data_IF_143631245790
#
_entry.id   IF_143631245790
#
_cell.length_a   1.000
_cell.length_b   1.000
_cell.length_c   1.000
_cell.angle_alpha   90.00
_cell.angle_beta   90.00
_cell.angle_gamma   90.00
#
_symmetry.space_group_name_H-M   'P 1'
#
loop_
_entity.id
_entity.type
_entity.pdbx_description
1 polymer ?
#
# COMPACT_ATOMS: atom_id res chain seq x y z
N UNK A 1 -24.30 -2.04 -28.50
CA UNK A 1 -24.16 -0.68 -28.04
C UNK A 1 -22.93 0.22 -27.54
N UNK A 2 -22.41 1.02 -28.19
CA UNK A 2 -21.44 1.38 -28.27
C UNK A 2 -21.17 2.60 -26.81
N UNK A 3 -19.60 2.42 -26.64
CA UNK A 3 -19.46 2.86 -25.21
C UNK A 3 -19.67 4.62 -25.35
N UNK A 4 -19.75 4.70 -26.51
CA UNK A 4 -19.42 6.65 -26.79
C UNK A 4 -21.06 7.35 -27.04
N UNK A 5 -21.90 6.17 -27.50
CA UNK A 5 -23.52 6.51 -27.78
C UNK A 5 -23.86 6.40 -26.45
N UNK A 6 -23.77 5.60 -25.30
CA UNK A 6 -24.20 5.49 -23.97
C UNK A 6 -24.10 6.61 -22.97
N UNK A 7 -22.54 7.90 -23.10
CA UNK A 7 -22.83 8.97 -22.60
C UNK A 7 -23.31 10.04 -23.30
N UNK A 8 -23.74 10.27 -24.25
CA UNK A 8 -24.26 11.26 -25.04
C UNK A 8 -26.36 10.73 -24.86
N UNK A 9 -26.74 9.70 -24.34
CA UNK A 9 -27.90 9.43 -23.85
C UNK A 9 -28.31 9.95 -22.37
N UNK A 10 -26.80 9.94 -21.28
CA UNK A 10 -27.38 10.44 -20.16
C UNK A 10 -26.97 11.93 -19.91
N UNK A 11 -26.43 12.70 -21.09
CA UNK A 11 -26.19 13.96 -21.04
C UNK A 11 -27.40 14.71 -21.53
N UNK A 12 -28.49 14.31 -21.79
CA UNK A 12 -29.67 15.04 -22.12
C UNK A 12 -30.57 15.04 -21.49
N UNK A 13 -30.89 15.43 -20.40
CA UNK A 13 -32.08 15.15 -19.62
C UNK A 13 -32.20 15.84 -18.50
N UNK A 14 -31.97 17.83 -18.76
CA UNK A 14 -32.04 18.09 -17.70
C UNK A 14 -33.07 19.25 -18.31
N UNK A 15 -34.14 19.28 -18.40
CA UNK A 15 -35.16 20.39 -18.34
C UNK A 15 -36.80 19.89 -17.75
N UNK A 16 -37.62 19.97 -16.76
CA UNK A 16 -38.81 20.58 -16.12
C UNK A 16 -39.22 19.12 -15.67
N UNK A 17 -39.45 19.20 -14.34
CA UNK A 17 -40.48 17.93 -13.65
C UNK A 17 -40.59 17.99 -12.10
N UNK A 18 -40.92 18.78 -11.02
CA UNK A 18 -41.16 18.55 -9.88
C UNK A 18 -41.21 17.31 -9.34
N UNK A 19 -40.74 16.57 -9.49
CA UNK A 19 -41.42 15.35 -8.06
C UNK A 19 -40.36 15.20 -7.26
N UNK A 20 -41.15 15.39 -5.74
CA UNK A 20 -40.61 15.25 -4.58
C UNK A 20 -40.53 14.00 -4.18
N UNK A 21 -39.09 13.28 -4.42
CA UNK A 21 -38.79 11.55 -3.92
C UNK A 21 -38.08 11.97 -2.61
N UNK A 22 -38.42 11.55 -1.23
CA UNK A 22 -37.72 11.41 -0.18
C UNK A 22 -36.76 10.54 -0.54
N UNK A 23 -35.50 11.33 -0.07
CA UNK A 23 -34.52 10.10 -0.08
C UNK A 23 -32.97 10.34 -0.45
N UNK A 24 -32.32 10.95 1.09
CA UNK A 24 -30.84 11.49 0.34
C UNK A 24 -30.36 12.64 0.10
N UNK A 25 -29.88 13.48 1.45
CA UNK A 25 -29.18 14.75 0.94
C UNK A 25 -27.92 14.30 -0.01
N UNK A 26 -27.49 14.66 -0.77
CA UNK A 26 -26.41 15.21 -1.51
C UNK A 26 -25.45 15.69 -0.42
N UNK A 27 -24.71 14.50 0.16
CA UNK A 27 -23.27 15.23 0.58
C UNK A 27 -22.81 16.24 -0.47
N UNK A 28 -22.41 17.61 -0.33
CA UNK A 28 -21.83 18.46 -1.49
C UNK A 28 -20.42 17.66 -0.96
N UNK A 29 -19.63 16.75 -1.66
CA UNK A 29 -18.01 16.91 -1.91
C UNK A 29 -17.58 17.45 -2.47
N UNK A 30 -17.05 18.52 -0.98
CA UNK A 30 -16.09 19.78 -1.95
C UNK A 30 -14.87 18.91 -2.46
N UNK A 31 -14.78 19.15 -3.69
CA UNK A 31 -13.60 19.03 -4.03
C UNK A 31 -12.59 19.46 -3.48
N UNK A 32 -11.64 18.07 -2.99
CA UNK A 32 -10.49 18.56 -2.49
C UNK A 32 -9.62 19.17 -3.08
N UNK A 33 -9.59 20.75 -3.01
CA UNK A 33 -7.73 21.22 -3.37
C UNK A 33 -6.99 20.34 -2.84
N UNK A 34 -6.08 20.38 -3.37
CA UNK A 34 -4.63 19.51 -2.86
C UNK A 34 -3.84 20.79 -1.89
N UNK A 35 -4.23 20.52 -0.52
CA UNK A 35 -4.41 20.98 0.63
C UNK A 35 -3.84 19.69 1.54
N UNK A 36 -3.25 20.44 2.29
CA UNK A 36 -2.05 19.19 3.38
C UNK A 36 -3.57 18.47 3.80
N UNK A 37 -3.15 17.08 3.47
CA UNK A 37 -3.46 15.95 4.39
C UNK A 37 -3.77 16.33 5.93
N UNK A 38 -4.93 16.52 6.44
CA UNK A 38 -4.87 16.33 7.91
C UNK A 38 -4.31 15.66 8.98
N UNK A 39 -4.31 15.47 10.04
CA UNK A 39 -3.34 14.54 10.65
C UNK A 39 -4.34 13.27 10.07
N UNK A 40 -3.64 11.85 10.02
CA UNK A 40 -4.32 10.92 9.49
C UNK A 40 -4.99 10.10 10.91
N UNK A 41 -6.19 9.88 11.15
CA UNK A 41 -5.88 9.16 12.59
C UNK A 41 -5.44 7.96 12.54
N UNK A 42 -4.78 7.46 13.66
CA UNK A 42 -3.93 6.42 13.86
C UNK A 42 -5.03 5.47 14.61
N UNK A 43 -6.11 5.59 15.10
CA UNK A 43 -6.95 4.89 15.52
C UNK A 43 -8.16 4.44 14.85
N UNK A 44 -7.94 4.59 13.54
CA UNK A 44 -9.29 3.67 12.36
C UNK A 44 -8.24 2.51 11.77
N UNK A 45 -6.97 2.57 12.20
CA UNK A 45 -6.80 1.08 11.40
C UNK A 45 -7.59 -0.20 11.61
N UNK A 46 -8.05 -1.16 11.08
CA UNK A 46 -8.73 -2.51 11.09
C UNK A 46 -7.78 -3.32 10.87
N UNK A 47 -8.08 -4.13 12.31
CA UNK A 47 -7.05 -5.40 12.10
C UNK A 47 -7.70 -6.43 11.99
N UNK A 48 -7.19 -7.73 11.68
CA UNK A 48 -7.64 -9.13 11.84
C UNK A 48 -6.34 -10.21 12.50
N UNK A 49 -7.60 -11.03 13.44
CA UNK A 49 -6.88 -12.06 13.93
C UNK A 49 -7.02 -13.28 13.11
N UNK A 50 -6.33 -13.89 13.33
CA UNK A 50 -5.38 -15.36 12.42
C UNK A 50 -5.49 -16.49 13.50
N UNK A 51 -6.20 -17.95 13.34
CA UNK A 51 -6.08 -18.42 14.12
C UNK A 51 -4.57 -19.01 14.19
N UNK A 52 -3.78 -19.47 13.14
CA UNK A 52 -2.06 -19.48 13.78
C UNK A 52 -1.18 -18.30 14.15
N UNK A 53 -1.88 -17.16 14.45
CA UNK A 53 -1.17 -16.06 15.68
C UNK A 53 -1.64 -15.94 17.04
N UNK A 54 -2.54 -16.86 17.29
CA UNK A 54 -3.27 -16.77 18.62
C UNK A 54 -4.14 -15.59 18.50
N UNK A 55 -3.65 -14.86 19.48
CA UNK A 55 -4.31 -13.23 19.74
C UNK A 55 -3.65 -12.01 19.05
N UNK A 56 -2.22 -12.49 18.27
CA UNK A 56 -1.82 -11.62 17.54
C UNK A 56 -2.69 -11.09 16.10
N UNK A 57 -3.29 -9.34 15.71
CA UNK A 57 -3.68 -8.94 15.25
C UNK A 57 -2.65 -8.35 13.70
N UNK A 58 -3.42 -8.36 12.89
CA UNK A 58 -2.86 -8.04 11.87
C UNK A 58 -3.45 -6.85 10.97
N UNK A 59 -3.16 -6.11 10.59
CA UNK A 59 -3.37 -4.62 9.58
C UNK A 59 -4.11 -5.15 8.51
N UNK A 60 -5.22 -5.25 8.29
CA UNK A 60 -6.07 -4.98 6.69
C UNK A 60 -5.62 -4.49 5.60
N UNK A 61 -4.85 -3.23 5.87
CA UNK A 61 -3.79 -2.87 5.08
C UNK A 61 -2.45 -3.31 5.35
N UNK A 62 -1.58 -3.20 4.23
CA UNK A 62 -0.79 -4.02 4.17
C UNK A 62 0.44 -2.73 3.15
N UNK A 63 1.84 -2.68 3.64
CA UNK A 63 2.42 -2.40 3.16
C UNK A 63 3.34 -3.00 2.19
N UNK A 64 3.58 -2.43 0.80
CA UNK A 64 3.98 -3.17 -0.17
C UNK A 64 5.14 -2.62 -0.70
N UNK A 65 6.49 -3.18 -0.43
CA UNK A 65 7.97 -2.91 -0.80
C UNK A 65 8.61 -2.69 -2.16
N UNK A 66 7.47 -3.45 -2.86
CA UNK A 66 8.05 -3.07 -4.44
C UNK A 66 8.79 -1.70 -5.09
N UNK A 67 8.27 -0.94 -4.36
CA UNK A 67 8.53 0.51 -5.06
C UNK A 67 9.10 1.29 -3.85
N UNK A 68 9.98 1.25 -3.29
CA UNK A 68 10.67 2.30 -2.76
C UNK A 68 11.33 3.21 -3.17
N UNK A 69 11.50 4.38 -2.61
CA UNK A 69 11.87 6.16 -3.16
C UNK A 69 13.60 5.46 -3.61
N UNK A 70 14.03 6.28 -4.30
CA UNK A 70 15.28 5.72 -5.14
C UNK A 70 15.81 7.47 -5.51
N UNK A 71 17.30 6.91 -5.12
CA UNK A 71 18.39 8.68 -5.39
C UNK A 71 19.33 8.32 -6.82
N UNK A 72 19.69 9.45 -7.62
CA UNK A 72 20.65 9.04 -8.48
C UNK A 72 22.15 8.43 -7.78
N UNK A 73 22.73 7.16 -8.40
CA UNK A 73 23.91 6.85 -7.56
C UNK A 73 25.28 7.78 -7.47
N UNK A 74 25.39 8.16 -6.48
CA UNK A 74 26.41 9.09 -6.55
C UNK A 74 27.95 8.56 -7.04
N UNK A 75 27.87 7.37 -7.09
CA UNK A 75 29.45 6.74 -7.35
C UNK A 75 29.24 6.36 -8.26
N UNK A 76 28.26 6.76 -9.39
CA UNK A 76 28.01 5.47 -10.89
C UNK A 76 27.09 6.29 -11.60
N UNK A 77 26.32 5.28 -12.54
CA UNK A 77 25.69 5.23 -12.97
C UNK A 77 24.20 4.69 -12.44
N UNK A 78 23.11 5.10 -12.60
CA UNK A 78 21.70 4.34 -12.23
C UNK A 78 21.16 5.45 -11.42
N UNK A 79 20.83 4.81 -10.47
CA UNK A 79 19.62 4.83 -8.77
C UNK A 79 20.16 4.01 -7.70
N UNK A 80 20.11 4.21 -6.96
CA UNK A 80 19.85 3.78 -5.42
C UNK A 80 18.84 3.73 -4.86
N UNK A 81 18.92 2.94 -3.23
CA UNK A 81 17.73 3.23 -2.77
C UNK A 81 17.84 4.63 -1.94
N UNK A 82 17.08 5.37 -1.51
CA UNK A 82 16.67 6.26 -0.64
C UNK A 82 16.71 5.72 0.75
N UNK A 83 17.70 5.25 1.10
CA UNK A 83 17.39 4.65 2.75
C UNK A 83 16.81 5.45 3.59
N UNK A 84 16.87 6.80 3.59
CA UNK A 84 16.29 7.70 4.84
C UNK A 84 15.11 7.83 4.14
N UNK A 85 13.94 8.16 3.37
CA UNK A 85 13.04 8.19 2.72
C UNK A 85 12.52 6.98 3.20
N UNK A 86 12.93 5.83 2.92
CA UNK A 86 12.29 4.40 3.16
C UNK A 86 12.40 4.26 4.38
N UNK A 87 12.87 4.69 5.54
CA UNK A 87 12.90 4.94 7.09
C UNK A 87 11.96 5.42 7.77
N UNK A 88 11.40 6.74 6.43
CA UNK A 88 10.34 7.32 6.98
C UNK A 88 8.96 6.84 6.63
N UNK A 89 9.17 6.52 5.21
CA UNK A 89 8.05 5.76 5.06
C UNK A 89 7.45 4.63 6.20
N UNK A 90 8.64 3.76 6.82
CA UNK A 90 8.07 2.60 7.56
C UNK A 90 7.62 3.42 9.10
N UNK A 91 8.35 4.31 9.38
CA UNK A 91 7.84 5.13 11.03
C UNK A 91 6.48 5.64 10.30
N UNK A 92 6.50 6.21 9.53
CA UNK A 92 5.30 6.71 9.31
C UNK A 92 3.73 5.69 9.21
N UNK A 93 4.34 4.33 8.55
CA UNK A 93 3.75 3.24 8.29
C UNK A 93 3.13 2.57 9.74
N UNK A 94 3.88 2.28 10.42
CA UNK A 94 4.09 2.18 11.74
C UNK A 94 2.92 2.53 12.89
N UNK A 95 3.81 4.15 12.54
CA UNK A 95 2.69 5.29 13.84
C UNK A 95 1.41 4.98 13.30
N UNK A 96 1.09 4.97 11.96
CA UNK A 96 -0.94 4.79 11.46
C UNK A 96 -1.13 3.99 11.77
N UNK A 97 -0.43 2.76 12.32
CA UNK A 97 -1.06 1.20 12.92
C UNK A 97 -1.07 0.26 11.47
N UNK A 98 -0.12 0.53 10.53
CA UNK A 98 0.26 -0.45 9.34
C UNK A 98 1.17 -1.80 9.87
N UNK A 99 1.18 -2.47 10.55
CA UNK A 99 2.00 -3.39 11.28
C UNK A 99 2.64 -4.90 9.83
N UNK A 100 1.50 -5.27 8.89
CA UNK A 100 2.12 -5.94 8.11
C UNK A 100 3.23 -5.00 6.64
N UNK A 101 4.13 -5.83 6.36
CA UNK A 101 5.24 -5.77 5.14
C UNK A 101 5.42 -6.36 4.14
N UNK A 102 5.18 -6.41 3.49
CA UNK A 102 5.26 -7.58 1.92
C UNK A 102 6.62 -7.10 0.90
N UNK A 103 7.57 -7.81 1.16
CA UNK A 103 8.71 -7.62 0.20
C UNK A 103 8.99 -8.83 -0.88
N UNK A 104 9.81 -8.99 -1.41
CA UNK A 104 10.56 -9.98 -2.06
C UNK A 104 12.00 -9.36 -2.61
N UNK A 105 12.98 -10.75 -2.77
CA UNK A 105 13.99 -10.73 -3.31
C UNK A 105 14.61 -10.17 -4.40
N UNK A 106 13.54 -10.22 -4.99
CA UNK A 106 13.40 -9.50 -7.17
C UNK A 106 12.93 -8.11 -6.73
N UNK A 107 12.76 -7.53 -5.57
CA UNK A 107 12.13 -6.19 -5.99
C UNK A 107 13.13 -5.04 -5.59
N UNK A 108 12.97 -4.17 -6.40
CA UNK A 108 13.94 -3.27 -6.22
C UNK A 108 15.42 -3.24 -6.71
N UNK A 109 15.40 -4.25 -7.91
CA UNK A 109 16.74 -4.73 -8.23
C UNK A 109 17.42 -5.91 -7.50
N UNK A 110 16.44 -6.48 -6.49
CA UNK A 110 17.44 -7.13 -5.53
C UNK A 110 17.68 -6.56 -3.82
N UNK A 111 17.15 -4.98 -3.93
CA UNK A 111 17.66 -4.16 -2.54
C UNK A 111 16.41 -4.32 -1.93
N UNK A 112 15.25 -4.32 -1.73
CA UNK A 112 13.93 -4.27 -1.45
C UNK A 112 13.93 -4.79 0.13
N UNK A 113 14.37 -6.07 0.20
CA UNK A 113 15.10 -7.07 1.30
C UNK A 113 15.74 -6.51 2.47
N UNK A 114 16.43 -5.93 1.72
CA UNK A 114 17.51 -5.46 2.68
C UNK A 114 17.36 -4.00 3.07
N UNK A 115 17.12 -2.95 2.29
CA UNK A 115 16.30 -1.34 2.82
C UNK A 115 14.84 -1.91 3.74
N UNK A 116 14.50 -2.65 3.68
CA UNK A 116 12.79 -2.91 4.45
C UNK A 116 13.60 -3.51 5.32
N UNK A 117 14.98 -4.58 5.84
CA UNK A 117 14.98 -5.10 6.68
C UNK A 117 15.70 -4.08 7.69
N UNK A 118 16.79 -3.25 7.21
CA UNK A 118 17.17 -1.97 7.95
C UNK A 118 16.39 -1.28 8.31
N UNK A 119 15.26 0.07 7.85
CA UNK A 119 14.31 0.24 8.50
C UNK A 119 13.17 -0.07 9.54
N UNK A 120 12.52 -1.81 9.21
CA UNK A 120 12.29 -1.99 10.50
C UNK A 120 13.07 -2.56 11.64
N UNK A 121 14.03 -2.92 11.58
CA UNK A 121 15.22 -3.00 12.57
C UNK A 121 15.38 -2.17 13.88
N UNK A 122 15.16 -0.96 12.99
CA UNK A 122 14.89 0.53 14.41
C UNK A 122 13.65 0.08 15.30
N UNK A 123 12.77 -0.96 14.74
CA UNK A 123 11.19 -0.77 15.65
C UNK A 123 11.71 -1.98 16.60
N UNK A 124 10.87 -2.29 17.56
CA UNK A 124 10.35 -3.43 18.17
C UNK A 124 9.98 -4.68 17.22
N UNK A 125 10.84 -6.01 17.42
CA UNK A 125 10.60 -7.08 16.37
C UNK A 125 9.14 -7.43 16.41
N UNK A 126 8.38 -6.99 17.41
CA UNK A 126 6.83 -8.01 17.89
C UNK A 126 5.96 -6.64 17.61
N UNK A 127 6.28 -5.45 17.00
CA UNK A 127 5.59 -4.39 16.12
C UNK A 127 5.13 -4.60 14.56
N UNK A 128 5.53 -5.93 14.43
CA UNK A 128 5.23 -5.92 12.77
C UNK A 128 5.69 -7.12 12.50
N UNK A 129 4.75 -7.71 11.11
CA UNK A 129 4.45 -8.65 10.45
C UNK A 129 5.63 -8.16 8.66
N UNK A 130 6.61 -9.37 8.60
CA UNK A 130 7.10 -9.21 6.91
C UNK A 130 6.82 -10.43 6.49
N UNK A 131 6.63 -10.35 5.44
CA UNK A 131 6.33 -11.29 4.54
C UNK A 131 7.51 -11.19 2.65
N UNK A 132 7.90 -12.29 2.97
CA UNK A 132 8.24 -12.42 1.51
C UNK A 132 8.28 -13.81 0.96
N UNK A 133 8.67 -13.54 -0.61
CA UNK A 133 8.17 -14.17 -1.49
C UNK A 133 9.70 -15.35 -1.74
N UNK A 134 9.30 -16.65 -2.16
CA UNK A 134 9.78 -17.60 -2.97
C UNK A 134 10.38 -16.91 -4.46
N UNK A 135 11.27 -16.97 -4.61
CA UNK A 135 11.72 -16.23 -5.50
C UNK A 135 12.54 -17.29 -6.81
N UNK A 136 12.13 -18.71 -6.77
CA UNK A 136 12.88 -19.63 -7.47
C UNK A 136 11.91 -19.47 -9.13
N UNK A 137 12.51 -19.14 -9.75
CA UNK A 137 11.83 -18.64 -11.60
C UNK A 137 12.71 -20.00 -12.55
N UNK A 138 13.40 -20.58 -11.92
CA UNK A 138 14.54 -21.19 -12.73
C UNK A 138 14.23 -22.64 -12.82
N UNK A 139 13.59 -23.09 -11.41
CA UNK A 139 13.07 -24.40 -11.14
C UNK A 139 11.61 -24.00 -10.09
N UNK A 140 10.46 -24.89 -10.62
CA UNK A 140 9.20 -25.58 -10.30
C UNK A 140 9.51 -26.53 -8.95
N UNK A 141 10.44 -26.95 -8.94
CA UNK A 141 10.72 -27.71 -7.95
C UNK A 141 10.28 -27.54 -6.69
N UNK A 142 9.11 -27.74 -5.84
CA UNK A 142 8.53 -27.09 -4.17
C UNK A 142 9.51 -28.02 -4.20
N UNK A 143 10.61 -29.18 -3.65
CA UNK A 143 12.19 -29.54 -3.30
C UNK A 143 13.04 -28.82 -2.92
N UNK A 144 13.25 -27.94 -3.99
CA UNK A 144 14.73 -27.31 -4.25
C UNK A 144 14.32 -25.79 -3.34
N UNK A 145 12.50 -25.47 -4.20
CA UNK A 145 12.54 -23.89 -3.30
C UNK A 145 12.51 -23.93 -1.75
N UNK A 146 12.30 -25.26 -1.46
CA UNK A 146 12.35 -25.52 -0.02
C UNK A 146 14.53 -25.45 0.62
N UNK A 147 15.30 -25.63 0.02
CA UNK A 147 16.72 -25.65 0.07
C UNK A 147 17.40 -23.92 0.18
N UNK A 148 16.46 -23.20 -0.23
CA UNK A 148 16.91 -21.78 -0.26
C UNK A 148 16.92 -21.43 0.79
#
# INVERSE_FOLDING_TARGET
MDRRNFLKIVGISTATGAATLYGCKPKTETAATSGELGPVPTDKMTYRSYPSLGDDKVSILGYGCMRWPTIPNPEGRGEIIDQDAVNELVDYALAHGVNYFDTSPVYVQGWSEKSTGIALKRHPRESYYIATKLSNFKDASRAEGIRM
#
